data_IF_150283343043
#
_entry.id   IF_150283343043
#
_cell.length_a   1.000
_cell.length_b   1.000
_cell.length_c   1.000
_cell.angle_alpha   90.00
_cell.angle_beta   90.00
_cell.angle_gamma   90.00
#
_symmetry.space_group_name_H-M   'P 1'
#
loop_
_entity.id
_entity.type
_entity.pdbx_description
1 polymer ?
#
# COMPACT_ATOMS: atom_id res chain seq x y z
N UNK A 1 -3.99 -1.39 -3.67
CA UNK A 1 -4.38 -2.11 -5.12
C UNK A 1 -4.23 -2.51 -6.19
N UNK A 2 -2.71 -3.18 -6.79
CA UNK A 2 -2.44 -3.67 -7.91
C UNK A 2 -2.40 -4.51 -8.76
N UNK A 3 -2.82 -4.83 -9.67
CA UNK A 3 -3.66 -6.17 -10.58
C UNK A 3 -5.06 -6.03 -10.95
N UNK A 4 -5.68 -6.79 -11.32
CA UNK A 4 -7.24 -6.62 -11.40
C UNK A 4 -7.94 -5.44 -10.58
N UNK A 5 -8.34 -4.60 -11.48
CA UNK A 5 -9.18 -3.39 -10.69
C UNK A 5 -10.44 -4.33 -10.06
N UNK A 6 -11.19 -5.00 -10.38
CA UNK A 6 -11.93 -5.35 -10.04
C UNK A 6 -11.87 -6.78 -8.94
N UNK A 7 -10.82 -7.85 -9.21
CA UNK A 7 -10.18 -8.98 -8.23
C UNK A 7 -9.82 -7.98 -6.80
N UNK A 8 -8.71 -6.97 -7.02
CA UNK A 8 -8.78 -6.35 -5.67
C UNK A 8 -9.91 -5.79 -4.66
N UNK A 9 -10.57 -4.99 -5.68
CA UNK A 9 -12.02 -3.98 -4.97
C UNK A 9 -13.14 -4.90 -4.60
N UNK A 10 -13.18 -6.66 -4.94
CA UNK A 10 -13.79 -7.66 -4.33
C UNK A 10 -13.40 -7.94 -3.06
N UNK A 11 -11.95 -8.57 -3.68
CA UNK A 11 -11.52 -9.24 -2.49
C UNK A 11 -10.82 -8.56 -1.16
N UNK A 12 -10.30 -7.79 -1.13
CA UNK A 12 -10.39 -6.52 -0.14
C UNK A 12 -12.04 -6.02 0.51
N UNK A 13 -12.90 -5.62 -0.16
CA UNK A 13 -13.95 -5.37 0.54
C UNK A 13 -14.76 -6.97 0.92
N UNK A 14 -14.55 -7.93 0.45
CA UNK A 14 -15.08 -8.88 1.54
C UNK A 14 -14.00 -9.43 2.73
N UNK A 15 -12.77 -9.28 2.72
CA UNK A 15 -11.73 -8.88 3.35
C UNK A 15 -12.33 -8.18 4.69
N UNK A 16 -12.79 -6.84 4.61
CA UNK A 16 -13.67 -5.81 5.28
C UNK A 16 -14.67 -6.32 6.07
N UNK A 17 -15.40 -7.12 5.59
CA UNK A 17 -16.77 -8.11 5.91
C UNK A 17 -16.60 -9.22 7.04
N UNK A 18 -15.35 -9.62 6.69
CA UNK A 18 -14.95 -10.79 7.20
C UNK A 18 -14.18 -10.10 8.43
N UNK A 19 -13.55 -9.02 8.62
CA UNK A 19 -13.06 -8.36 9.89
C UNK A 19 -13.79 -8.00 10.37
N UNK A 20 -15.32 -7.19 9.83
CA UNK A 20 -16.39 -6.32 10.48
C UNK A 20 -17.04 -7.55 11.73
N UNK A 21 -17.31 -8.53 10.91
CA UNK A 21 -17.70 -9.98 11.14
C UNK A 21 -16.82 -10.54 12.77
N UNK A 22 -15.26 -10.69 12.43
CA UNK A 22 -14.77 -11.02 13.34
C UNK A 22 -14.86 -9.82 14.57
N UNK A 23 -14.70 -8.52 14.46
CA UNK A 23 -15.15 -7.77 16.05
C UNK A 23 -16.21 -7.86 16.26
N UNK A 24 -17.25 -7.78 15.73
CA UNK A 24 -18.46 -8.32 16.30
C UNK A 24 -19.01 -9.55 17.30
N UNK A 25 -17.99 -10.62 17.20
CA UNK A 25 -17.95 -11.74 17.50
C UNK A 25 -17.25 -11.62 18.93
N UNK A 26 -15.79 -11.33 18.78
CA UNK A 26 -15.20 -11.20 19.31
C UNK A 26 -14.89 -9.99 20.15
N UNK A 27 -16.11 -8.76 20.15
CA UNK A 27 -15.41 -7.60 21.24
C UNK A 27 -14.34 -7.14 20.84
N UNK A 28 -13.34 -7.10 19.79
CA UNK A 28 -12.17 -6.68 19.51
C UNK A 28 -12.13 -6.48 18.14
N UNK A 29 -11.48 -5.87 17.53
CA UNK A 29 -10.48 -5.58 16.21
C UNK A 29 -9.41 -6.64 16.38
N UNK A 30 -9.24 -7.12 14.66
CA UNK A 30 -8.79 -7.81 14.43
C UNK A 30 -7.25 -7.17 14.49
N UNK A 31 -6.26 -8.09 14.22
CA UNK A 31 -4.70 -7.79 13.96
C UNK A 31 -4.57 -8.20 12.46
N UNK A 32 -3.48 -7.08 11.88
CA UNK A 32 -2.98 -6.87 11.09
C UNK A 32 -2.48 -8.21 10.61
N UNK A 33 -1.51 -9.34 11.28
CA UNK A 33 -1.18 -10.50 10.98
C UNK A 33 -2.23 -11.14 10.49
N UNK A 34 -4.00 -11.18 11.04
CA UNK A 34 -4.49 -12.31 10.71
C UNK A 34 -5.46 -11.30 9.35
N UNK A 35 -5.95 -10.16 9.69
CA UNK A 35 -6.31 -9.96 8.10
C UNK A 35 -5.32 -10.57 6.96
N UNK A 36 -4.66 -10.35 6.58
CA UNK A 36 -3.68 -10.42 5.89
C UNK A 36 -3.48 -11.81 5.46
N UNK A 37 -3.53 -12.94 6.71
CA UNK A 37 -3.66 -14.57 6.43
C UNK A 37 -4.85 -15.07 6.15
N UNK A 38 -6.22 -14.13 6.36
CA UNK A 38 -7.47 -14.50 5.84
C UNK A 38 -7.37 -14.01 4.41
N UNK A 39 -7.11 -12.72 3.99
CA UNK A 39 -6.94 -12.98 2.28
C UNK A 39 -6.72 -13.97 1.65
N UNK A 40 -5.12 -14.04 1.85
CA UNK A 40 -4.32 -15.48 1.28
C UNK A 40 -5.08 -16.00 1.02
N UNK A 41 -5.75 -16.91 2.39
CA UNK A 41 -6.07 -18.18 2.48
C UNK A 41 -7.57 -18.28 1.33
N UNK A 42 -8.48 -16.79 1.15
CA UNK A 42 -9.94 -16.68 0.41
C UNK A 42 -9.25 -17.10 -1.15
N UNK A 43 -8.18 -16.24 -1.54
CA UNK A 43 -7.52 -15.89 -2.74
C UNK A 43 -7.10 -17.59 -2.93
N UNK A 44 -6.19 -17.80 -2.30
CA UNK A 44 -5.12 -19.38 -2.49
C UNK A 44 -6.36 -20.51 -3.08
N UNK A 45 -7.73 -20.43 -2.78
CA UNK A 45 -8.72 -21.22 -2.83
C UNK A 45 -9.19 -21.44 -4.79
N UNK A 46 -8.52 -19.95 -5.57
CA UNK A 46 -8.76 -19.46 -6.84
C UNK A 46 -7.63 -19.75 -7.28
N UNK A 47 -6.26 -20.37 -7.14
CA UNK A 47 -5.20 -20.38 -7.73
C UNK A 47 -5.53 -21.05 -8.30
N UNK A 48 -4.76 -20.21 -9.74
CA UNK A 48 -4.39 -20.91 -11.20
C UNK A 48 -6.00 -20.67 -11.90
N UNK A 49 -6.87 -20.04 -11.46
CA UNK A 49 -8.00 -19.56 -12.02
C UNK A 49 -7.74 -18.22 -12.67
N UNK A 50 -6.42 -17.73 -12.81
CA UNK A 50 -6.47 -16.27 -13.95
C UNK A 50 -6.78 -15.01 -12.79
N UNK A 51 -6.70 -15.04 -11.39
CA UNK A 51 -6.84 -13.87 -10.79
C UNK A 51 -5.35 -12.98 -10.58
N UNK A 52 -6.04 -11.98 -10.76
CA UNK A 52 -4.59 -10.77 -10.52
C UNK A 52 -5.05 -9.99 -9.25
N UNK A 53 -3.82 -10.07 -8.38
CA UNK A 53 -4.37 -9.32 -7.44
C UNK A 53 -2.68 -9.15 -6.69
N UNK A 54 -2.22 -7.97 -6.39
CA UNK A 54 -1.20 -7.48 -5.61
C UNK A 54 -1.66 -6.93 -4.31
N UNK A 55 -1.64 -6.74 -3.33
CA UNK A 55 -1.98 -5.79 -2.44
C UNK A 55 -1.16 -5.95 -1.38
N UNK A 56 -1.52 -5.38 -0.32
CA UNK A 56 -0.86 -4.67 0.75
C UNK A 56 -1.59 -4.65 1.89
N UNK A 57 -1.82 -5.01 3.07
CA UNK A 57 -2.23 -4.64 4.42
C UNK A 57 -1.41 -4.09 5.24
N UNK A 58 -1.56 -2.98 5.25
CA UNK A 58 -0.81 -1.88 6.18
C UNK A 58 -2.27 -1.66 7.63
N UNK A 59 -1.54 -1.55 8.96
CA UNK A 59 -2.53 -0.97 10.07
C UNK A 59 -1.69 -1.05 11.45
N UNK A 60 -2.13 -0.92 12.48
CA UNK A 60 -1.85 -0.35 13.66
C UNK A 60 -2.50 -1.90 14.64
N UNK A 61 -1.88 -2.79 15.19
CA UNK A 61 -2.43 -3.60 15.94
C UNK A 61 -1.40 -3.82 17.44
N UNK A 62 -1.78 -4.86 18.32
CA UNK A 62 -1.86 -4.74 19.75
C UNK A 62 0.23 -5.24 20.13
N UNK A 63 0.76 -4.86 18.61
CA UNK A 63 2.53 -5.66 18.64
C UNK A 63 2.95 -4.35 18.04
N UNK A 64 2.32 -3.19 17.25
CA UNK A 64 2.44 -2.02 16.89
C UNK A 64 2.23 -2.00 15.84
N UNK A 65 3.15 -1.46 14.20
CA UNK A 65 2.81 -1.41 12.97
C UNK A 65 3.25 -2.51 12.17
N UNK A 66 2.31 -2.77 11.69
CA UNK A 66 2.23 -4.24 10.38
C UNK A 66 1.87 -3.78 9.53
N UNK A 67 3.03 -4.06 8.43
CA UNK A 67 2.49 -4.17 6.42
C UNK A 67 2.89 -5.38 6.16
N UNK A 68 1.64 -5.95 5.63
CA UNK A 68 2.02 -7.31 4.68
C UNK A 68 2.20 -7.06 3.08
N UNK A 69 2.79 -8.07 2.58
CA UNK A 69 2.30 -8.42 0.80
C UNK A 69 1.80 -9.87 1.25
N UNK A 70 0.56 -9.63 0.45
CA UNK A 70 -0.47 -10.63 -0.17
C UNK A 70 -0.37 -10.53 -1.85
N UNK A 71 -0.55 -11.61 -2.28
CA UNK A 71 -0.65 -11.80 -3.82
C UNK A 71 -1.75 -13.39 -4.72
N UNK A 72 -2.15 -13.31 -5.57
CA UNK A 72 -2.59 -14.28 -6.17
C UNK A 72 -1.75 -15.20 -6.11
N UNK A 73 -1.14 -16.01 -6.13
CA UNK A 73 -0.18 -17.20 -6.00
C UNK A 73 -0.75 -17.36 -4.21
N UNK A 74 -0.72 -16.76 -3.05
CA UNK A 74 -0.81 -17.54 -1.83
C UNK A 74 0.28 -16.95 -1.23
N UNK A 75 1.41 -16.15 -1.87
CA UNK A 75 2.23 -15.38 -0.82
C UNK A 75 1.75 -14.42 0.25
N UNK A 76 2.43 -14.89 1.60
CA UNK A 76 2.44 -13.33 2.48
C UNK A 76 3.50 -13.31 2.73
N UNK A 77 4.12 -12.44 3.04
CA UNK A 77 5.34 -11.89 3.88
C UNK A 77 5.09 -10.40 4.32
N UNK A 78 5.47 -10.66 5.44
CA UNK A 78 6.02 -9.43 6.54
C UNK A 78 7.33 -8.37 5.93
N UNK A 79 7.09 -6.98 6.09
CA UNK A 79 8.42 -6.40 5.84
C UNK A 79 8.65 -4.98 6.05
N UNK A 80 9.35 -4.24 6.09
CA UNK A 80 9.67 -2.96 5.97
C UNK A 80 9.35 -1.76 5.19
N UNK A 81 9.68 -2.51 3.58
CA UNK A 81 9.38 -1.60 2.73
C UNK A 81 8.91 -3.02 1.11
N UNK A 82 7.85 -2.21 0.68
CA UNK A 82 7.13 -2.80 -0.38
C UNK A 82 6.94 -1.88 -1.51
N UNK A 83 6.99 -2.33 -2.80
CA UNK A 83 6.25 -1.39 -3.78
C UNK A 83 6.19 -2.59 -4.98
N UNK A 84 4.66 -2.06 -5.67
CA UNK A 84 4.00 -3.36 -6.39
C UNK A 84 3.22 -2.38 -7.46
N UNK A 85 3.55 -3.05 -8.47
CA UNK A 85 2.83 -2.42 -9.92
C UNK A 85 3.63 -2.22 -11.05
N UNK A 86 3.37 -2.17 -11.95
CA UNK A 86 4.27 -1.75 -13.06
C UNK A 86 5.84 -1.12 -12.32
N UNK A 87 4.93 0.02 -11.94
CA UNK A 87 6.13 1.27 -12.08
C UNK A 87 6.91 0.67 -10.69
N UNK A 88 6.87 -0.44 -10.22
CA UNK A 88 7.41 -0.56 -8.73
C UNK A 88 9.27 -0.59 -8.92
N UNK A 89 9.71 -0.86 -9.99
CA UNK A 89 10.95 -1.27 -9.80
C UNK A 89 11.73 0.40 -9.79
N UNK A 90 11.17 1.22 -10.11
CA UNK A 90 11.44 2.61 -10.44
C UNK A 90 11.50 3.17 -8.85
N UNK A 91 10.12 3.16 -8.23
CA UNK A 91 10.21 3.28 -6.71
C UNK A 91 10.86 2.90 -5.67
N UNK A 92 11.35 1.46 -5.83
CA UNK A 92 12.26 0.86 -5.20
C UNK A 92 13.82 1.71 -5.12
N UNK A 93 13.90 2.36 -6.67
CA UNK A 93 15.74 3.02 -6.49
C UNK A 93 15.40 4.34 -5.78
N UNK A 94 14.35 5.07 -5.75
CA UNK A 94 14.09 6.35 -4.67
C UNK A 94 13.99 6.25 -2.97
N UNK A 95 12.83 4.63 -3.19
CA UNK A 95 12.91 4.74 -1.65
C UNK A 95 13.87 4.26 -0.87
N UNK A 96 14.59 3.45 -1.54
CA UNK A 96 15.46 2.59 -0.33
C UNK A 96 16.81 3.34 -0.45
N UNK A 97 17.07 4.22 -1.43
CA UNK A 97 18.21 5.36 -0.90
C UNK A 97 18.05 6.38 -0.05
N UNK A 98 16.57 7.17 -0.12
CA UNK A 98 16.26 8.01 1.16
C UNK A 98 15.85 7.30 2.17
N UNK A 99 15.76 5.97 2.50
CA UNK A 99 15.05 5.22 3.86
C UNK A 99 15.86 5.32 4.64
N UNK A 100 14.85 5.59 5.86
CA UNK A 100 15.83 5.51 7.56
C UNK A 100 14.69 4.99 8.40
N UNK A 101 15.00 4.22 9.33
CA UNK A 101 13.98 3.66 10.46
C UNK A 101 13.58 5.02 11.13
N UNK A 102 14.74 5.30 11.25
CA UNK A 102 14.27 6.82 12.54
C UNK A 102 13.69 8.37 11.28
N UNK A 103 13.15 8.03 10.59
CA UNK A 103 12.62 9.61 9.63
C UNK A 103 12.15 10.42 10.09
N UNK A 104 11.94 11.87 10.02
CA UNK A 104 10.49 12.18 10.65
C UNK A 104 9.27 12.32 9.65
N UNK A 105 8.13 12.55 10.37
CA UNK A 105 7.26 12.46 9.40
C UNK A 105 7.09 12.86 8.46
N UNK A 106 7.60 14.07 8.35
CA UNK A 106 7.70 15.08 7.48
C UNK A 106 8.74 14.72 6.29
N UNK A 107 9.34 14.10 6.35
CA UNK A 107 10.98 13.52 5.27
C UNK A 107 10.12 12.58 4.88
N UNK A 108 9.77 11.95 5.58
CA UNK A 108 8.73 10.10 5.04
C UNK A 108 7.87 10.77 3.84
N UNK A 109 6.84 11.96 4.50
CA UNK A 109 5.93 11.84 3.47
C UNK A 109 6.88 12.86 2.29
N UNK A 110 7.70 13.42 2.05
CA UNK A 110 8.11 13.88 0.99
C UNK A 110 9.14 12.67 0.21
N UNK A 111 9.79 12.00 0.90
CA UNK A 111 10.36 10.54 0.27
C UNK A 111 8.98 9.71 -0.55
N UNK A 112 8.19 9.83 0.07
CA UNK A 112 7.10 8.99 -0.38
C UNK A 112 6.64 9.46 -1.63
N UNK A 113 6.05 11.10 -2.13
CA UNK A 113 6.06 11.58 -2.72
C UNK A 113 6.83 11.93 -4.16
N UNK A 114 8.22 11.88 -3.71
CA UNK A 114 9.15 11.57 -4.32
C UNK A 114 9.40 10.66 -5.10
N UNK A 115 9.35 9.02 -4.60
CA UNK A 115 8.91 7.84 -5.42
C UNK A 115 8.38 7.98 -6.18
N UNK A 116 6.53 7.97 -5.90
CA UNK A 116 5.84 7.59 -6.88
C UNK A 116 6.04 8.85 -7.92
N UNK A 117 6.36 9.68 -7.99
CA UNK A 117 6.54 10.82 -8.66
C UNK A 117 7.66 10.45 -10.00
N UNK A 118 8.43 9.81 -9.20
CA UNK A 118 9.74 9.55 -10.14
C UNK A 118 9.19 8.01 -10.63
N UNK A 119 8.66 7.33 -10.41
CA UNK A 119 7.93 6.14 -11.34
C UNK A 119 6.77 6.46 -12.24
N UNK A 120 5.95 7.29 -11.61
CA UNK A 120 5.04 8.05 -12.73
C UNK A 120 5.49 8.71 -14.04
N UNK A 121 7.03 9.38 -13.68
CA UNK A 121 7.45 9.97 -14.93
C UNK A 121 8.30 8.99 -15.50
N UNK A 122 8.58 7.56 -15.22
CA UNK A 122 8.96 6.92 -15.96
C UNK A 122 8.34 4.98 -16.37
N UNK A 123 7.10 5.15 -15.79
CA UNK A 123 6.70 3.89 -16.48
C UNK A 123 5.17 4.94 -16.99
N UNK A 124 4.85 4.30 -18.13
CA UNK A 124 3.91 4.84 -18.96
C UNK A 124 2.17 4.53 -18.37
N UNK A 125 2.19 3.11 -17.55
CA UNK A 125 1.01 2.97 -17.27
C UNK A 125 1.05 3.74 -16.00
N UNK A 126 1.67 4.39 -14.90
CA UNK A 126 1.73 5.32 -13.80
C UNK A 126 1.47 6.62 -14.17
N UNK A 127 0.33 7.64 -13.67
CA UNK A 127 0.00 8.74 -13.80
C UNK A 127 -0.98 9.31 -13.01
N UNK A 128 -1.52 10.63 -13.20
CA UNK A 128 -2.39 11.05 -12.43
C UNK A 128 -2.17 11.98 -11.22
N UNK A 129 -2.79 11.60 -9.89
CA UNK A 129 -2.50 12.19 -8.45
C UNK A 129 -1.78 11.07 -7.71
N UNK A 130 -0.89 11.64 -7.19
CA UNK A 130 -0.30 11.30 -5.56
C UNK A 130 -0.97 11.20 -4.48
N UNK A 131 -1.58 10.19 -3.79
CA UNK A 131 -2.67 10.12 -3.16
C UNK A 131 -1.76 9.37 -1.85
N UNK A 132 -1.82 10.38 -0.49
CA UNK A 132 -0.68 9.47 0.55
C UNK A 132 -1.80 9.71 1.58
N UNK A 133 -1.45 8.69 2.36
CA UNK A 133 -1.88 8.15 3.73
C UNK A 133 -0.96 7.66 4.97
N UNK A 134 -1.48 8.31 5.84
CA UNK A 134 -0.21 7.81 6.75
C UNK A 134 -1.07 7.10 8.30
N UNK A 135 -0.91 6.21 8.37
CA UNK A 135 -1.30 4.88 9.63
C UNK A 135 -0.39 5.39 11.15
N UNK A 136 -1.33 5.93 11.95
CA UNK A 136 -0.81 5.99 13.23
C UNK A 136 -1.26 4.72 14.06
N UNK A 137 -1.14 5.04 15.69
CA UNK A 137 -1.67 3.91 16.54
C UNK A 137 -3.47 4.25 16.63
N UNK A 138 -3.78 5.60 16.34
CA UNK A 138 -5.10 5.88 16.64
C UNK A 138 -5.79 5.58 15.60
N UNK A 139 -5.31 5.50 14.10
CA UNK A 139 -5.80 5.00 13.23
C UNK A 139 -5.09 5.45 12.21
N UNK A 140 -5.91 6.01 10.55
CA UNK A 140 -4.99 6.84 9.39
C UNK A 140 -5.81 7.67 9.31
N UNK A 141 -4.65 8.86 8.65
CA UNK A 141 -5.07 10.15 7.99
C UNK A 141 -4.71 10.17 6.64
N UNK A 142 -5.61 10.57 5.78
CA UNK A 142 -5.41 11.30 4.34
C UNK A 142 -4.67 12.37 4.54
N UNK A 143 -3.33 12.93 4.02
CA UNK A 143 -2.28 13.09 4.14
C UNK A 143 -2.14 14.51 2.84
N UNK A 144 -2.69 13.68 2.07
CA UNK A 144 -2.31 15.39 0.20
C UNK A 144 -3.12 14.05 -0.54
N UNK A 145 -3.09 14.91 -1.35
CA UNK A 145 -3.55 14.30 -3.08
C UNK A 145 -3.34 14.74 -4.20
N UNK A 146 -2.09 14.95 -4.12
CA UNK A 146 -0.93 15.80 -5.10
C UNK A 146 -1.10 15.70 -6.61
N UNK A 147 -1.28 16.46 -7.60
CA UNK A 147 -1.20 16.23 -8.86
C UNK A 147 0.47 15.80 -9.30
N UNK A 148 0.66 14.82 -10.30
CA UNK A 148 1.86 14.49 -10.63
C UNK A 148 2.58 16.33 -11.27
N UNK A 149 1.92 16.69 -11.88
CA UNK A 149 2.04 17.65 -13.01
C UNK A 149 2.65 19.12 -12.00
N UNK A 150 1.47 19.12 -10.80
CA UNK A 150 2.39 20.23 -9.62
C UNK A 150 3.72 19.56 -8.88
N UNK A 151 3.94 18.51 -8.95
CA UNK A 151 5.11 18.12 -8.49
C UNK A 151 6.37 18.08 -9.13
N UNK A 152 6.29 18.20 -10.60
CA UNK A 152 6.82 18.41 -11.80
C UNK A 152 7.80 19.58 -11.38
N UNK A 153 6.62 20.51 -11.32
CA UNK A 153 7.36 21.87 -11.12
C UNK A 153 8.03 21.67 -9.77
N UNK A 154 7.28 21.40 -8.57
CA UNK A 154 7.76 21.62 -7.60
C UNK A 154 9.67 21.19 -7.50
N UNK A 155 9.47 19.93 -8.21
CA UNK A 155 11.04 18.87 -7.70
C UNK A 155 11.85 19.68 -9.27
N UNK A 156 11.85 20.63 -10.24
CA UNK A 156 12.16 20.71 -11.13
C UNK A 156 12.97 22.03 -11.14
N UNK A 157 12.11 22.86 -10.15
CA UNK A 157 12.34 23.98 -9.70
C UNK A 157 11.89 25.05 -10.97
N UNK A 158 10.89 25.04 -11.79
CA UNK A 158 10.56 25.20 -12.59
C UNK A 158 8.84 26.99 -11.95
N UNK A 159 9.35 26.70 -11.41
CA UNK A 159 8.19 28.10 -10.53
C UNK A 159 9.50 29.46 -11.01
N UNK A 160 9.01 30.28 -11.53
CA UNK A 160 9.54 31.75 -11.76
C UNK A 160 9.77 32.56 -10.33
#
# INVERSE_FOLDING_TARGET
>A
MAGGAADCSFWERLLARQCRIYELRNKERISVAAASKLLANMVYQYKGMGLSMGTMICGWDKRGPGLYYVDSEGNRISGTTFSVGSGSVYAYGVMDRGYSYDLEVEQAYDLARRAIYQATYRDAYSGGSVNLYHVQEAGWIHVSSDNVADLHDKYTGSTP
#
